data_IF_894552282227
#
_entry.id   IF_894552282227
#
_cell.length_a   1.000
_cell.length_b   1.000
_cell.length_c   1.000
_cell.angle_alpha   90.00
_cell.angle_beta   90.00
_cell.angle_gamma   90.00
#
_symmetry.space_group_name_H-M   'P 1'
#
loop_
_entity.id
_entity.type
_entity.pdbx_description
1 polymer ?
#
# COMPACT_ATOMS: atom_id res chain seq x y z
N UNK A 1 -13.59 -35.25 15.23
CA UNK A 1 -13.99 -34.33 14.89
C UNK A 1 -13.48 -33.39 14.04
N UNK A 2 -13.42 -33.84 12.51
CA UNK A 2 -12.53 -33.22 12.03
C UNK A 2 -12.88 -31.78 11.56
N UNK A 3 -12.64 -30.72 12.31
CA UNK A 3 -12.85 -29.29 12.09
C UNK A 3 -11.63 -28.81 10.68
N UNK A 4 -12.58 -29.29 9.59
CA UNK A 4 -12.26 -28.44 8.35
C UNK A 4 -12.82 -26.55 8.75
N UNK A 5 -11.33 -26.12 9.07
CA UNK A 5 -11.70 -24.88 8.92
C UNK A 5 -12.11 -23.85 7.84
N UNK A 6 -13.37 -23.66 7.86
CA UNK A 6 -13.89 -23.14 6.78
C UNK A 6 -12.96 -22.09 5.88
N UNK A 7 -12.34 -22.32 4.78
CA UNK A 7 -11.71 -21.25 4.34
C UNK A 7 -11.99 -19.88 3.59
N UNK A 8 -11.42 -18.97 4.73
CA UNK A 8 -11.58 -17.59 4.01
C UNK A 8 -12.93 -17.37 3.17
N UNK A 9 -13.56 -16.82 2.78
CA UNK A 9 -14.35 -16.40 1.23
C UNK A 9 -13.26 -15.59 0.46
N UNK A 10 -13.02 -15.69 -0.99
CA UNK A 10 -12.55 -15.04 -1.48
C UNK A 10 -12.32 -13.25 -1.45
N UNK A 11 -13.39 -12.77 -0.82
CA UNK A 11 -13.72 -11.53 -1.06
C UNK A 11 -12.53 -10.84 0.37
N UNK A 12 -12.38 -11.59 0.83
CA UNK A 12 -11.72 -11.44 2.27
C UNK A 12 -9.94 -11.60 1.62
N UNK A 13 -9.50 -12.63 0.73
CA UNK A 13 -8.07 -12.68 0.28
C UNK A 13 -8.43 -11.38 -0.39
N UNK A 14 -8.89 -11.10 -1.32
CA UNK A 14 -8.61 -9.67 -2.64
C UNK A 14 -8.50 -8.68 -1.57
N UNK A 15 -9.48 -8.90 -0.16
CA UNK A 15 -9.22 -7.52 0.31
C UNK A 15 -7.77 -7.38 1.54
N UNK A 16 -7.17 -8.60 1.66
CA UNK A 16 -6.06 -8.72 1.90
C UNK A 16 -4.84 -8.32 1.62
N UNK A 17 -4.72 -8.38 -0.16
CA UNK A 17 -4.14 -8.25 -1.18
C UNK A 17 -4.52 -6.76 -1.37
N UNK A 18 -4.81 -6.30 -1.20
CA UNK A 18 -4.97 -4.42 -1.24
C UNK A 18 -4.19 -3.84 -0.09
N UNK A 19 -4.49 -4.14 1.50
CA UNK A 19 -3.90 -3.87 2.19
C UNK A 19 -2.34 -4.42 2.16
N UNK A 20 -2.27 -5.35 1.76
CA UNK A 20 -0.54 -5.69 1.63
C UNK A 20 0.21 -4.84 0.44
N UNK A 21 -0.90 -5.05 -0.78
CA UNK A 21 -0.40 -3.99 -1.36
C UNK A 21 -0.11 -2.22 -1.08
N UNK A 22 -0.87 -1.97 -0.65
CA UNK A 22 -0.69 -0.98 0.10
C UNK A 22 0.32 -0.61 1.01
N UNK A 23 0.86 -1.22 1.65
CA UNK A 23 1.60 -2.13 2.65
C UNK A 23 3.32 -1.52 2.00
N UNK A 24 3.31 -2.27 0.58
CA UNK A 24 4.58 -2.12 0.08
C UNK A 24 4.50 -1.34 -0.51
N UNK A 25 3.29 -0.85 -0.93
CA UNK A 25 3.50 1.20 -1.40
C UNK A 25 3.99 2.13 -0.84
N UNK A 26 4.02 1.86 0.55
CA UNK A 26 4.09 2.80 1.68
C UNK A 26 5.29 2.53 2.29
N UNK A 27 6.25 1.12 2.14
CA UNK A 27 7.41 0.86 1.95
C UNK A 27 8.53 1.46 1.30
N UNK A 28 8.05 1.39 -0.29
CA UNK A 28 8.54 1.64 -1.47
C UNK A 28 8.71 3.08 -1.48
N UNK A 29 7.74 4.13 -0.55
CA UNK A 29 7.61 5.43 -1.14
C UNK A 29 8.49 5.82 0.29
N UNK A 30 8.75 5.33 1.28
CA UNK A 30 9.66 6.22 2.44
C UNK A 30 11.41 5.06 1.73
N UNK A 31 11.42 4.31 1.07
CA UNK A 31 12.37 3.92 0.17
C UNK A 31 13.13 4.92 -0.86
N UNK A 32 11.94 5.41 -1.52
CA UNK A 32 12.40 6.77 -2.24
C UNK A 32 12.71 8.19 -1.67
N UNK A 33 12.70 7.70 0.02
CA UNK A 33 12.98 9.00 0.65
C UNK A 33 14.56 9.13 0.92
N UNK A 34 14.99 7.96 0.49
CA UNK A 34 16.79 7.68 0.61
C UNK A 34 17.39 7.71 -0.55
N UNK A 35 16.19 8.08 -2.07
CA UNK A 35 16.81 8.20 -3.20
C UNK A 35 16.59 10.03 -3.27
N UNK A 36 16.22 10.66 -2.61
CA UNK A 36 15.94 11.84 -2.49
C UNK A 36 16.84 12.95 -1.51
N UNK A 37 16.83 12.24 -0.69
CA UNK A 37 18.26 12.65 0.65
C UNK A 37 19.61 12.35 -0.73
N UNK A 38 20.01 11.14 -1.20
CA UNK A 38 21.21 10.91 -1.65
C UNK A 38 21.10 12.11 -3.17
N UNK A 39 20.27 12.35 -3.76
CA UNK A 39 20.29 13.37 -4.45
C UNK A 39 20.33 14.71 -4.07
N UNK A 40 20.15 14.86 -2.80
CA UNK A 40 20.41 16.17 -2.00
C UNK A 40 21.81 16.49 -1.81
N UNK A 41 22.49 15.38 -1.17
CA UNK A 41 23.67 15.24 -0.51
C UNK A 41 25.32 15.27 -1.85
N UNK A 42 24.56 14.49 -2.63
CA UNK A 42 25.30 14.85 -3.39
C UNK A 42 24.79 14.90 -5.19
N UNK A 43 24.40 15.93 -5.82
CA UNK A 43 23.88 16.63 -6.78
C UNK A 43 24.14 16.24 -7.95
N UNK A 44 25.18 15.85 -8.00
CA UNK A 44 26.02 15.34 -9.43
C UNK A 44 26.57 16.33 -10.48
N UNK A 45 26.16 16.23 -11.59
CA UNK A 45 26.21 17.00 -12.66
C UNK A 45 25.24 18.32 -12.64
N UNK A 46 25.45 19.65 -12.42
CA UNK A 46 24.09 20.72 -12.28
C UNK A 46 23.06 20.54 -13.25
N UNK A 47 23.31 19.69 -14.92
CA UNK A 47 22.29 19.58 -15.45
C UNK A 47 21.63 18.63 -15.79
N UNK A 48 21.69 17.54 -15.33
CA UNK A 48 21.04 16.48 -14.55
C UNK A 48 20.16 16.48 -13.89
N UNK A 49 21.05 17.69 -12.64
CA UNK A 49 19.88 17.50 -11.41
C UNK A 49 18.62 17.97 -11.35
N UNK A 50 17.84 18.68 -12.62
CA UNK A 50 16.19 18.66 -12.89
C UNK A 50 15.70 17.36 -13.08
N UNK A 51 16.07 16.76 -14.18
CA UNK A 51 15.95 14.95 -14.77
C UNK A 51 15.77 14.05 -13.43
N UNK A 52 16.74 14.21 -12.64
CA UNK A 52 16.90 13.34 -11.26
C UNK A 52 15.62 14.05 -10.62
N UNK A 53 15.39 14.89 -10.14
CA UNK A 53 14.65 15.34 -9.00
C UNK A 53 13.39 14.90 -10.20
N UNK A 54 13.21 15.63 -11.15
CA UNK A 54 11.71 15.24 -11.73
C UNK A 54 11.63 13.15 -11.76
N UNK A 55 12.61 12.52 -11.83
CA UNK A 55 12.19 11.06 -12.04
C UNK A 55 11.91 10.81 -10.56
N UNK A 56 12.35 11.08 -9.52
CA UNK A 56 12.01 10.58 -7.55
C UNK A 56 10.57 11.31 -7.94
N UNK A 57 10.20 12.45 -8.36
CA UNK A 57 9.12 12.76 -7.69
C UNK A 57 8.15 12.56 -8.70
N UNK A 58 8.59 11.96 -9.44
CA UNK A 58 7.39 10.95 -10.93
C UNK A 58 7.15 9.56 -10.03
N UNK A 59 8.04 9.27 -9.38
CA UNK A 59 8.27 7.38 -8.78
C UNK A 59 7.27 7.86 -7.61
N UNK A 60 7.54 8.74 -6.66
CA UNK A 60 7.16 9.24 -5.56
C UNK A 60 5.66 9.15 -6.07
N UNK A 61 5.02 9.67 -6.88
CA UNK A 61 3.61 10.37 -7.15
C UNK A 61 3.10 9.01 -7.69
N UNK A 62 3.37 8.24 -8.46
CA UNK A 62 3.11 6.77 -8.95
C UNK A 62 2.71 6.10 -7.53
N UNK A 63 3.77 5.77 -6.65
CA UNK A 63 3.55 5.22 -5.53
C UNK A 63 2.23 5.71 -4.63
N UNK A 64 2.45 7.03 -4.69
CA UNK A 64 0.93 7.50 -3.85
C UNK A 64 0.06 7.38 -4.14
N UNK A 65 -0.24 7.59 -5.46
CA UNK A 65 -1.23 6.97 -5.94
C UNK A 65 -1.49 5.38 -6.33
N UNK A 66 -0.77 4.54 -6.60
CA UNK A 66 -0.95 2.90 -6.04
C UNK A 66 -1.30 3.14 -4.74
N UNK A 67 -0.87 3.47 -3.66
CA UNK A 67 -1.20 3.39 -1.94
C UNK A 67 -2.34 3.79 -1.89
N UNK A 68 -2.75 4.90 -2.76
CA UNK A 68 -3.97 5.48 -2.38
C UNK A 68 -4.90 4.74 -2.94
N UNK A 69 -4.97 4.31 -4.39
CA UNK A 69 -5.98 3.33 -4.46
C UNK A 69 -6.22 2.16 -4.40
N UNK A 70 -4.80 1.28 -3.89
CA UNK A 70 -5.09 0.15 -2.83
C UNK A 70 -5.77 0.34 -1.34
N UNK A 71 -5.64 1.15 -0.95
CA UNK A 71 -6.36 1.60 0.33
C UNK A 71 -7.85 1.88 0.01
N UNK A 72 -8.86 2.86 -1.36
CA UNK A 72 -9.59 2.77 -1.37
C UNK A 72 -10.37 1.54 -1.69
N UNK A 73 -9.75 0.91 -2.52
CA UNK A 73 -10.86 -0.27 -2.79
C UNK A 73 -10.73 -1.72 -1.29
N UNK A 74 -9.41 -1.55 -0.99
CA UNK A 74 -9.53 -2.19 0.45
C UNK A 74 -10.48 -1.82 1.37
N UNK A 75 -10.84 -0.54 1.57
CA UNK A 75 -12.14 0.37 1.84
C UNK A 75 -13.50 -0.20 1.34
N UNK A 76 -13.26 -0.16 0.05
CA UNK A 76 -15.24 -0.47 -0.83
C UNK A 76 -15.30 -2.68 -0.21
N UNK A 77 -14.37 -3.07 0.08
CA UNK A 77 -13.97 -4.41 0.28
C UNK A 77 -14.58 -4.64 1.63
N UNK A 78 -13.90 -3.61 2.87
CA UNK A 78 -14.04 -3.58 4.17
C UNK A 78 -15.64 -3.20 4.49
N UNK A 79 -16.18 -2.42 3.67
CA UNK A 79 -17.36 -2.22 3.61
C UNK A 79 -18.29 -3.15 3.10
N UNK A 80 -18.42 -3.73 2.29
CA UNK A 80 -19.05 -5.21 1.80
C UNK A 80 -19.03 -6.32 2.54
N UNK A 81 -17.76 -6.31 3.27
CA UNK A 81 -17.62 -7.37 4.11
C UNK A 81 -18.84 -7.24 5.77
N UNK A 82 -18.72 -5.70 6.23
CA UNK A 82 -19.17 -5.33 7.33
C UNK A 82 -20.73 -5.46 7.15
N UNK A 83 -21.02 -5.50 5.96
CA UNK A 83 -22.69 -5.70 5.52
C UNK A 83 -23.12 -7.49 5.92
N UNK A 84 -22.62 -8.14 5.83
CA UNK A 84 -22.60 -9.47 5.63
C UNK A 84 -22.08 -10.44 6.97
N UNK A 85 -20.87 -9.38 7.43
CA UNK A 85 -20.56 -10.62 8.61
C UNK A 85 -20.72 -9.53 9.52
N UNK A 86 -21.54 -9.64 11.08
CA UNK A 86 -21.66 -8.83 12.08
C UNK A 86 -20.20 -8.76 12.98
N UNK A 87 -19.64 -10.06 12.96
CA UNK A 87 -18.43 -9.65 13.66
C UNK A 87 -17.63 -8.93 13.19
N UNK A 88 -17.27 -8.75 12.07
CA UNK A 88 -16.33 -7.94 11.38
C UNK A 88 -16.70 -6.47 11.18
N UNK A 89 -17.76 -6.28 10.94
CA UNK A 89 -18.63 -5.09 11.03
C UNK A 89 -18.38 -3.88 11.92
N UNK A 90 -17.99 -3.79 12.95
CA UNK A 90 -17.54 -2.80 13.59
C UNK A 90 -15.71 -2.51 12.94
N UNK A 91 -15.19 -3.14 13.07
CA UNK A 91 -13.91 -3.15 12.23
C UNK A 91 -13.57 -2.55 11.13
N UNK A 92 -14.41 -3.45 10.23
CA UNK A 92 -15.13 -3.25 8.66
C UNK A 92 -14.94 -1.17 8.89
N UNK A 93 -16.19 -0.87 9.56
CA UNK A 93 -16.66 0.72 9.45
C UNK A 93 -15.64 1.20 9.87
N UNK A 94 -14.59 0.79 11.02
CA UNK A 94 -13.46 1.55 11.90
C UNK A 94 -12.73 2.28 10.51
N UNK A 95 -12.24 1.10 9.79
CA UNK A 95 -11.36 1.26 8.51
C UNK A 95 -11.95 2.14 7.85
N UNK A 96 -12.98 1.84 7.25
CA UNK A 96 -13.51 2.52 5.88
C UNK A 96 -13.80 4.04 6.74
N UNK A 97 -13.95 4.53 8.19
CA UNK A 97 -14.19 6.13 8.43
C UNK A 97 -12.97 6.49 8.68
N UNK A 98 -12.02 5.47 8.98
CA UNK A 98 -10.43 6.55 9.09
C UNK A 98 -9.41 6.88 7.52
N UNK A 99 -10.11 6.06 6.74
CA UNK A 99 -9.79 6.33 5.31
C UNK A 99 -11.16 7.23 4.59
N UNK A 100 -11.60 7.83 5.14
CA UNK A 100 -12.87 8.69 4.53
C UNK A 100 -12.26 10.07 4.21
N UNK A 101 -11.01 10.73 4.69
CA UNK A 101 -10.81 11.54 3.87
C UNK A 101 -10.01 11.65 2.68
N UNK A 102 -9.18 10.13 2.34
CA UNK A 102 -8.86 10.24 0.85
C UNK A 102 -9.82 10.06 -0.04
N UNK A 103 -11.11 9.34 0.57
CA UNK A 103 -12.19 9.25 -0.51
C UNK A 103 -12.59 10.81 -1.12
N UNK A 104 -12.82 11.72 -0.05
CA UNK A 104 -13.08 12.83 -0.14
C UNK A 104 -11.64 13.79 -1.20
N UNK A 105 -10.67 13.47 -0.50
CA UNK A 105 -9.43 14.35 -1.48
C UNK A 105 -9.55 13.06 -3.02
N UNK A 106 -9.81 12.41 -3.36
CA UNK A 106 -10.44 11.71 -4.57
C UNK A 106 -11.43 12.44 -5.45
N UNK A 107 -11.94 12.18 -4.45
CA UNK A 107 -14.15 13.34 -5.05
C UNK A 107 -13.34 14.79 -5.55
N UNK A 108 -12.95 15.13 -5.06
CA UNK A 108 -12.21 16.70 -5.12
C UNK A 108 -11.71 17.11 -6.33
N UNK A 109 -10.35 16.18 -6.53
CA UNK A 109 -9.84 15.65 -7.76
C UNK A 109 -10.43 15.90 -8.98
N UNK A 110 -11.26 14.63 -8.57
CA UNK A 110 -12.07 14.13 -9.96
C UNK A 110 -13.46 15.55 -9.93
N UNK A 111 -13.61 16.66 -9.55
CA UNK A 111 -14.94 17.61 -9.73
C UNK A 111 -14.35 18.78 -9.78
N UNK A 112 -13.12 18.65 -10.07
CA UNK A 112 -12.37 19.90 -10.55
C UNK A 112 -12.68 20.87 -12.28
N UNK A 113 -13.77 21.10 -11.82
CA UNK A 113 -14.34 22.22 -12.63
C UNK A 113 -13.86 23.49 -12.43
N UNK A 114 -12.51 24.18 -12.37
CA UNK A 114 -12.56 25.80 -11.92
C UNK A 114 -10.96 25.58 -11.62
N UNK A 115 -10.20 25.02 -10.84
CA UNK A 115 -8.89 25.16 -10.53
C UNK A 115 -7.42 24.32 -10.93
N UNK A 116 -7.47 23.24 -11.30
CA UNK A 116 -6.54 22.40 -12.16
C UNK A 116 -6.07 23.48 -13.46
N UNK A 117 -6.58 24.45 -13.73
CA UNK A 117 -5.79 25.04 -15.19
C UNK A 117 -4.99 25.86 -14.61
N UNK A 118 -3.81 25.51 -13.62
CA UNK A 118 -2.70 26.67 -13.13
C UNK A 118 -1.58 25.44 -13.40
N UNK A 119 -1.36 25.80 -15.23
CA UNK A 119 -0.10 26.01 -15.35
C UNK A 119 1.20 24.92 -15.22
N UNK A 120 1.13 24.08 -15.49
CA UNK A 120 2.10 22.92 -15.64
C UNK A 120 3.12 22.76 -14.50
N UNK A 121 2.24 21.84 -13.37
CA UNK A 121 2.67 20.34 -12.50
C UNK A 121 4.31 21.00 -12.14
N UNK A 122 4.38 21.63 -11.24
CA UNK A 122 5.41 21.95 -10.72
C UNK A 122 5.51 21.31 -9.04
N UNK A 123 6.40 20.47 -9.98
CA UNK A 123 7.30 19.65 -8.44
C UNK A 123 7.67 19.90 -7.67
N UNK A 124 7.46 21.54 -6.95
CA UNK A 124 7.70 22.02 -5.97
C UNK A 124 6.32 21.99 -5.13
N UNK A 125 5.22 22.60 -6.16
CA UNK A 125 4.31 22.28 -5.73
C UNK A 125 3.49 21.01 -5.28
N UNK A 126 3.95 19.97 -5.65
CA UNK A 126 3.67 18.64 -5.65
C UNK A 126 4.16 18.02 -4.01
N UNK A 127 6.17 18.76 -4.10
CA UNK A 127 6.54 18.02 -2.69
C UNK A 127 6.33 18.96 -1.62
N UNK A 128 5.60 20.46 -1.76
CA UNK A 128 5.24 21.09 -0.35
C UNK A 128 4.17 20.73 0.18
N UNK A 129 3.26 20.71 -1.06
CA UNK A 129 2.04 19.78 -0.56
C UNK A 129 1.88 18.56 0.14
N UNK A 130 3.06 17.85 0.06
CA UNK A 130 3.26 16.55 1.06
C UNK A 130 4.21 16.86 2.03
N UNK A 131 4.19 17.86 2.33
CA UNK A 131 4.95 17.94 3.65
C UNK A 131 6.51 17.88 3.63
N UNK A 132 6.95 17.64 2.59
CA UNK A 132 8.49 17.41 2.01
C UNK A 132 9.15 18.63 2.16
N UNK A 133 8.87 19.97 2.13
CA UNK A 133 9.55 20.94 2.15
C UNK A 133 8.72 22.04 3.07
N UNK A 134 9.11 23.42 3.71
CA UNK A 134 8.41 24.18 4.78
C UNK A 134 7.32 25.18 3.57
N UNK A 135 6.56 25.46 4.08
CA UNK A 135 5.46 26.24 3.40
C UNK A 135 5.99 27.50 2.18
N UNK A 136 6.97 28.01 3.08
CA UNK A 136 7.39 29.45 3.13
C UNK A 136 9.01 29.07 1.61
N UNK A 137 9.32 27.72 1.38
CA UNK A 137 10.56 27.19 0.99
C UNK A 137 10.53 27.51 -0.71
N UNK A 138 11.03 28.56 -1.33
CA UNK A 138 11.37 28.94 -3.06
C UNK A 138 11.88 28.09 -3.49
N UNK A 139 12.68 26.80 -3.05
CA UNK A 139 12.90 25.76 -3.81
C UNK A 139 13.40 24.52 -3.11
N UNK A 140 13.83 23.24 -3.54
CA UNK A 140 14.44 22.05 -2.84
C UNK A 140 15.61 21.97 -2.39
N UNK A 141 16.43 23.02 -3.09
CA UNK A 141 17.87 22.90 -2.80
C UNK A 141 18.39 23.51 -1.16
N UNK A 142 17.57 23.94 -0.84
CA UNK A 142 17.63 24.64 0.56
C UNK A 142 17.77 23.54 1.84
N UNK A 143 16.76 22.11 1.66
CA UNK A 143 16.02 21.35 2.54
C UNK A 143 16.79 20.11 3.31
N UNK A 144 17.73 20.56 4.22
CA UNK A 144 18.73 19.04 4.67
C UNK A 144 17.52 18.59 5.35
N UNK A 145 16.12 19.12 5.36
CA UNK A 145 14.72 18.02 6.30
C UNK A 145 14.24 17.45 5.08
N UNK A 146 14.73 16.53 3.68
CA UNK A 146 13.88 16.25 2.63
C UNK A 146 13.81 14.82 3.39
N UNK A 147 13.02 14.38 4.15
CA UNK A 147 12.73 13.13 4.18
C UNK A 147 10.95 12.38 3.98
N UNK A 148 11.14 11.16 3.05
CA UNK A 148 9.73 10.74 2.70
C UNK A 148 9.81 9.83 4.09
N UNK A 149 9.27 10.43 5.38
CA UNK A 149 8.73 9.28 6.05
C UNK A 149 7.26 9.37 6.94
N UNK A 150 7.13 9.13 8.24
CA UNK A 150 5.86 8.90 8.87
C UNK A 150 5.22 10.21 8.87
N UNK A 151 5.30 11.79 7.85
CA UNK A 151 5.04 12.43 8.52
C UNK A 151 4.73 12.98 7.39
N UNK A 152 4.78 12.18 5.92
CA UNK A 152 4.93 12.60 4.45
C UNK A 152 3.00 12.52 4.49
N UNK A 153 2.59 13.54 3.69
CA UNK A 153 1.01 13.38 3.42
C UNK A 153 0.79 13.06 2.54
N UNK A 154 0.08 11.65 2.32
CA UNK A 154 -0.64 10.81 1.17
C UNK A 154 -2.10 12.25 1.20
N UNK A 155 -2.22 12.35 -0.24
CA UNK A 155 -2.89 12.88 -0.77
C UNK A 155 -3.46 14.15 -0.14
N UNK A 156 -1.90 15.06 0.38
CA UNK A 156 -2.20 16.16 1.20
C UNK A 156 -3.41 16.23 2.35
N UNK A 157 -3.61 15.29 2.60
CA UNK A 157 -4.55 14.69 3.54
C UNK A 157 -4.11 14.06 5.12
N UNK A 158 -3.54 13.38 4.99
CA UNK A 158 -2.73 11.99 6.00
C UNK A 158 -1.42 12.10 6.35
N UNK A 159 -0.70 11.84 7.00
CA UNK A 159 0.51 11.27 7.19
C UNK A 159 0.35 9.81 7.10
N UNK A 160 1.49 9.70 6.51
CA UNK A 160 1.70 8.12 5.87
C UNK A 160 1.84 7.11 6.94
N UNK A 161 2.41 7.56 7.91
CA UNK A 161 2.97 6.24 9.20
C UNK A 161 1.71 6.03 9.72
N UNK A 162 0.61 7.00 10.35
CA UNK A 162 -0.69 6.25 10.80
C UNK A 162 -1.90 5.70 9.10
N UNK A 163 -1.38 6.32 8.59
CA UNK A 163 -2.03 5.19 7.37
C UNK A 163 -1.71 4.08 7.34
N UNK A 164 -0.68 3.45 7.12
CA UNK A 164 0.43 2.42 6.98
C UNK A 164 -0.12 1.59 8.38
N UNK A 165 0.05 2.26 9.65
CA UNK A 165 -0.44 1.37 11.08
C UNK A 165 -2.12 0.98 10.84
N UNK A 166 -2.74 2.17 10.85
CA UNK A 166 -4.11 1.10 10.45
C UNK A 166 -4.66 0.09 9.39
N UNK A 167 -3.71 0.26 8.30
CA UNK A 167 -3.55 -0.78 6.97
C UNK A 167 -3.22 -1.82 7.78
N UNK A 168 -2.23 -1.84 8.21
CA UNK A 168 -1.54 -3.45 9.25
C UNK A 168 -2.35 -3.98 10.10
N UNK A 169 -2.89 -2.68 11.13
CA UNK A 169 -3.55 -3.25 12.23
C UNK A 169 -4.87 -3.92 11.73
N UNK A 170 -5.85 -2.97 10.47
CA UNK A 170 -6.85 -4.14 9.44
C UNK A 170 -6.55 -5.27 9.44
N UNK A 171 -4.92 -5.35 8.69
CA UNK A 171 -4.74 -6.85 8.22
C UNK A 171 -4.56 -7.84 8.95
N UNK A 172 -4.05 -7.45 10.08
CA UNK A 172 -3.93 -8.60 11.49
C UNK A 172 -5.41 -8.45 12.08
N UNK A 173 -6.00 -7.84 12.18
CA UNK A 173 -7.42 -8.21 12.59
C UNK A 173 -8.19 -9.12 11.93
N UNK A 174 -7.92 -8.67 10.06
CA UNK A 174 -8.49 -10.21 9.03
C UNK A 174 -8.19 -10.86 9.07
N UNK A 175 -6.86 -11.51 9.57
CA UNK A 175 -6.03 -12.50 9.88
C UNK A 175 -6.18 -13.37 10.89
N UNK A 176 -6.49 -12.52 12.11
CA UNK A 176 -7.10 -13.17 13.48
C UNK A 176 -8.68 -13.80 12.77
N UNK A 177 -9.35 -13.28 12.51
CA UNK A 177 -10.64 -13.46 12.36
C UNK A 177 -10.58 -15.32 11.21
N UNK A 178 -10.38 -14.92 9.87
CA UNK A 178 -10.16 -15.99 9.39
C UNK A 178 -9.22 -16.61 8.97
N UNK A 179 -8.07 -16.70 9.39
CA UNK A 179 -6.72 -17.53 9.58
C UNK A 179 -5.90 -17.31 8.08
N UNK A 180 -5.99 -15.97 7.60
CA UNK A 180 -5.53 -16.27 6.37
C UNK A 180 -4.20 -16.42 5.71
N UNK A 181 -3.48 -16.18 6.95
CA UNK A 181 -1.72 -17.22 7.22
C UNK A 181 -2.05 -18.49 8.44
N UNK A 182 -2.17 -19.52 7.97
CA UNK A 182 -1.99 -20.48 8.25
C UNK A 182 -0.75 -20.76 7.83
N UNK A 183 0.31 -20.92 9.07
CA UNK A 183 1.53 -21.68 8.86
C UNK A 183 1.31 -23.23 8.38
N UNK A 184 0.85 -23.88 7.09
CA UNK A 184 0.97 -25.07 7.05
C UNK A 184 1.91 -25.81 7.31
N UNK A 185 2.64 -26.37 8.31
CA UNK A 185 3.49 -27.07 8.80
C UNK A 185 3.98 -27.92 7.53
N UNK A 186 5.21 -27.63 6.68
CA UNK A 186 5.38 -27.94 5.25
C UNK A 186 5.99 -29.74 5.36
N UNK A 187 5.31 -30.45 6.60
CA UNK A 187 5.35 -32.01 6.76
C UNK A 187 4.33 -32.71 6.24
N UNK A 188 2.86 -32.14 6.08
CA UNK A 188 1.72 -32.66 5.25
C UNK A 188 1.87 -33.04 4.02
N UNK A 189 2.73 -31.81 3.07
CA UNK A 189 2.83 -31.82 1.71
C UNK A 189 4.42 -32.74 1.40
N UNK A 190 4.86 -33.19 2.23
CA UNK A 190 6.01 -34.09 2.00
C UNK A 190 5.64 -35.42 1.78
N UNK A 191 4.38 -35.59 3.02
CA UNK A 191 4.20 -36.62 3.29
C UNK A 191 2.93 -37.52 2.10
N UNK A 192 2.31 -36.65 1.68
CA UNK A 192 1.00 -36.47 0.57
C UNK A 192 1.87 -36.86 -0.70
N UNK A 193 3.32 -36.43 -1.16
CA UNK A 193 3.88 -37.26 -2.75
C UNK A 193 4.65 -38.17 -2.31
N UNK A 194 4.62 -38.68 -0.92
CA UNK A 194 5.17 -40.43 -1.16
C UNK A 194 4.17 -41.49 -0.76
N UNK A 195 2.86 -40.71 -1.70
CA UNK A 195 1.86 -42.28 -2.19
C UNK A 195 3.07 -43.13 -2.78
N UNK A 196 2.74 -44.05 -2.65
CA UNK A 196 3.84 -45.44 -2.75
C UNK A 196 4.04 -45.69 -4.25
N UNK A 197 5.02 -45.91 -4.94
CA UNK A 197 5.19 -46.79 -5.84
C UNK A 197 4.52 -47.85 -6.11
N UNK A 198 3.26 -47.83 -6.99
CA UNK A 198 2.27 -49.12 -7.31
C UNK A 198 3.68 -50.12 -8.01
N UNK A 199 3.35 -51.57 -7.30
CA UNK A 199 3.53 -52.61 -7.21
C UNK A 199 3.88 -53.33 -8.14
N UNK A 200 2.48 -52.79 -9.12
CA UNK A 200 2.14 -53.22 -10.33
C UNK A 200 2.84 -53.27 -11.79
N UNK A 201 4.19 -52.22 -11.92
CA UNK A 201 5.12 -51.91 -12.72
C UNK A 201 6.10 -52.90 -13.51
N UNK A 202 5.73 -53.82 -12.64
CA UNK A 202 7.14 -54.65 -12.49
C UNK A 202 6.94 -56.24 -12.89
N UNK A 203 6.09 -56.68 -13.67
CA UNK A 203 6.11 -58.03 -14.45
C UNK A 203 5.64 -57.50 -15.70
N UNK A 204 6.23 -57.21 -16.93
CA UNK A 204 5.99 -57.93 -18.26
C UNK A 204 7.22 -57.41 -19.08
N UNK A 205 8.40 -57.91 -19.01
CA UNK A 205 9.57 -58.07 -20.65
C UNK A 205 9.70 -59.31 -20.05
N UNK A 206 9.04 -60.64 -20.72
CA UNK A 206 9.81 -61.30 -21.72
C UNK A 206 9.61 -61.01 -23.07
#
# INVERSE_FOLDING_TARGET
MSRYAARAPLSVYLLADHLDGALAAGEDLVARGHDWRALADAPGEPAEFPMHQRRIAEDVRSLELMLVARVLKARTHALSLAEVDDRFRAVGNLFASGTAILQDAVSECGDARGEDFETGDDIVSYIRSRGLIAPDAANVRGAADLTIDDSFLVAKRIALGPLLDMTAAFLDALDSQYELFVEVEQQDYATRLRVEPDDRDRMTLN
#
